data_IF_358507551482
#
_entry.id   IF_358507551482
#
_cell.length_a   1.000
_cell.length_b   1.000
_cell.length_c   1.000
_cell.angle_alpha   90.00
_cell.angle_beta   90.00
_cell.angle_gamma   90.00
#
_symmetry.space_group_name_H-M   'P 1'
#
loop_
_entity.id
_entity.type
_entity.pdbx_description
1 polymer ?
#
# COMPACT_ATOMS: atom_id res chain seq x y z
N UNK A 1 -13.89 -3.70 5.98
CA UNK A 1 -14.31 -2.58 5.66
C UNK A 1 -13.40 -2.30 4.73
N UNK A 2 -13.54 -1.46 3.41
CA UNK A 2 -12.70 -1.22 2.58
C UNK A 2 -12.57 0.30 3.35
N UNK A 3 -11.25 1.03 2.86
CA UNK A 3 -11.11 2.19 3.68
C UNK A 3 -11.84 2.91 1.89
N UNK A 4 -12.05 3.80 2.61
CA UNK A 4 -12.75 4.56 1.52
C UNK A 4 -12.02 4.99 0.53
N UNK A 5 -12.41 5.18 -0.91
CA UNK A 5 -12.03 5.76 -2.03
C UNK A 5 -11.87 6.84 -2.08
N UNK A 6 -10.97 7.70 -2.58
CA UNK A 6 -11.15 9.63 -3.11
C UNK A 6 -12.48 9.83 -4.02
N UNK A 7 -13.37 10.67 -3.93
CA UNK A 7 -14.27 10.88 -4.81
C UNK A 7 -13.97 12.54 -4.79
N UNK A 8 -14.14 12.89 -5.81
CA UNK A 8 -13.83 14.66 -5.52
C UNK A 8 -13.23 15.18 -6.90
N UNK A 9 -12.94 16.89 -6.81
CA UNK A 9 -12.01 17.66 -7.67
C UNK A 9 -11.09 17.27 -7.42
N UNK A 10 -9.83 17.05 -8.30
CA UNK A 10 -8.44 17.62 -8.22
C UNK A 10 -7.91 18.99 -9.44
N UNK A 11 -6.29 19.01 -9.15
CA UNK A 11 -6.03 20.78 -9.64
C UNK A 11 -4.24 19.84 -9.80
N UNK A 12 -3.94 20.21 -11.27
CA UNK A 12 -2.19 20.46 -10.92
C UNK A 12 -2.21 21.90 -11.44
N UNK A 13 -1.09 22.84 -10.69
CA UNK A 13 -0.73 24.23 -11.13
C UNK A 13 0.65 24.18 -10.97
N UNK A 14 1.34 25.01 -11.41
CA UNK A 14 3.04 25.19 -11.63
C UNK A 14 3.44 25.40 -9.61
N UNK A 15 2.63 25.55 -8.88
CA UNK A 15 3.29 25.41 -7.93
C UNK A 15 3.20 24.12 -7.20
N UNK A 16 1.91 23.33 -7.70
CA UNK A 16 1.38 22.02 -6.90
C UNK A 16 1.71 20.67 -7.93
N UNK A 17 1.65 20.08 -8.06
CA UNK A 17 1.99 19.44 -9.49
C UNK A 17 0.82 18.20 -9.09
N UNK A 18 0.27 17.97 -7.63
CA UNK A 18 -1.27 17.50 -7.69
C UNK A 18 -1.92 17.64 -6.42
N UNK A 19 -2.82 18.14 -6.05
CA UNK A 19 -3.62 18.64 -5.35
C UNK A 19 -5.34 18.24 -5.18
N UNK A 20 -5.71 17.04 -4.48
CA UNK A 20 -7.21 17.35 -4.05
C UNK A 20 -7.58 18.49 -3.38
N UNK A 21 -8.87 18.83 -3.90
CA UNK A 21 -9.92 19.80 -3.83
C UNK A 21 -11.00 19.28 -3.60
N UNK A 22 -11.61 18.57 -2.55
CA UNK A 22 -12.76 18.01 -2.50
C UNK A 22 -14.20 19.18 -2.32
N UNK A 23 -15.47 18.05 -2.58
CA UNK A 23 -16.30 19.17 -2.68
C UNK A 23 -16.40 19.60 -1.76
N UNK A 24 -16.53 19.06 -0.38
CA UNK A 24 -16.28 19.95 0.46
C UNK A 24 -15.33 21.22 0.95
N UNK A 25 -14.17 21.25 0.40
CA UNK A 25 -13.50 22.21 0.13
C UNK A 25 -14.16 23.68 -0.89
N UNK A 26 -14.51 22.87 -2.14
CA UNK A 26 -15.59 23.93 -2.57
C UNK A 26 -16.71 24.35 -2.33
N UNK A 27 -17.39 24.10 -1.37
CA UNK A 27 -18.44 24.23 -0.61
C UNK A 27 -17.53 25.72 0.43
N UNK A 28 -16.68 25.79 0.78
CA UNK A 28 -16.05 26.55 1.95
C UNK A 28 -15.38 27.47 0.99
N UNK A 29 -14.57 27.61 0.10
CA UNK A 29 -14.01 28.16 -0.46
C UNK A 29 -14.34 27.78 -2.28
N UNK A 30 -14.60 28.58 -2.76
CA UNK A 30 -14.22 28.19 -4.30
C UNK A 30 -12.96 28.26 -4.93
N UNK A 31 -12.75 27.24 -5.75
CA UNK A 31 -11.34 27.34 -6.48
C UNK A 31 -11.15 28.72 -6.89
N UNK A 32 -9.36 28.99 -7.09
CA UNK A 32 -9.82 30.18 -8.04
C UNK A 32 -7.95 30.18 -7.91
N UNK A 33 -7.30 29.62 -8.94
CA UNK A 33 -6.00 29.48 -9.13
C UNK A 33 -5.26 29.76 -10.74
N UNK A 34 -4.01 31.29 -10.69
CA UNK A 34 -3.32 31.53 -11.77
C UNK A 34 -2.81 30.90 -11.98
N UNK A 35 -2.67 29.76 -12.86
CA UNK A 35 -1.24 28.64 -13.22
C UNK A 35 -0.75 29.11 -14.86
N UNK A 36 0.30 28.56 -15.14
CA UNK A 36 0.72 28.36 -16.71
C UNK A 36 0.72 26.68 -16.63
N UNK A 37 0.16 26.67 -17.22
CA UNK A 37 -0.12 24.92 -18.10
C UNK A 37 -1.42 24.42 -16.65
N UNK A 38 -1.17 23.13 -16.64
CA UNK A 38 -1.95 22.59 -15.29
C UNK A 38 -2.89 22.21 -15.84
N UNK A 39 -4.00 21.25 -15.11
CA UNK A 39 -4.79 20.61 -15.09
C UNK A 39 -6.13 21.01 -14.64
N UNK A 40 -7.60 20.25 -14.41
CA UNK A 40 -8.70 20.41 -13.42
C UNK A 40 -9.09 18.84 -13.86
N UNK A 41 -9.63 18.38 -12.69
CA UNK A 41 -10.11 16.78 -12.97
C UNK A 41 -11.52 16.71 -12.00
N UNK A 42 -12.09 15.76 -12.12
CA UNK A 42 -12.86 15.17 -11.07
C UNK A 42 -13.02 13.37 -11.05
N UNK A 43 -12.49 13.07 -9.72
CA UNK A 43 -12.02 11.75 -9.53
C UNK A 43 -13.13 10.88 -9.15
N UNK A 44 -13.36 9.47 -9.48
CA UNK A 44 -13.74 8.30 -8.79
C UNK A 44 -13.00 7.48 -8.81
N UNK A 45 -13.07 6.33 -7.82
CA UNK A 45 -12.45 5.31 -8.04
C UNK A 45 -11.34 4.51 -8.76
N UNK A 46 -11.94 4.53 -10.07
CA UNK A 46 -10.77 3.78 -10.74
C UNK A 46 -10.85 4.77 -12.29
N UNK A 47 -11.99 5.81 -12.60
CA UNK A 47 -12.08 7.20 -13.24
C UNK A 47 -12.00 8.39 -12.67
N UNK A 48 -11.47 9.28 -14.43
CA UNK A 48 -11.52 10.40 -14.02
C UNK A 48 -11.49 10.77 -15.28
N UNK A 49 -12.05 12.53 -14.94
CA UNK A 49 -12.16 13.20 -16.14
C UNK A 49 -11.79 14.19 -16.06
N UNK A 50 -10.67 14.85 -16.66
CA UNK A 50 -9.80 15.36 -16.60
C UNK A 50 -9.79 16.96 -17.94
N UNK A 51 -9.60 18.25 -17.31
CA UNK A 51 -9.87 19.17 -18.72
C UNK A 51 -8.30 19.48 -18.71
N UNK A 52 -7.50 19.93 -20.11
CA UNK A 52 -6.23 19.96 -19.89
C UNK A 52 -6.43 21.25 -20.70
N UNK A 53 -6.26 22.30 -20.29
CA UNK A 53 -5.65 23.22 -21.10
C UNK A 53 -4.63 23.59 -21.89
N UNK A 54 -4.54 24.24 -23.08
CA UNK A 54 -2.98 24.55 -23.20
C UNK A 54 -2.33 24.63 -22.52
N UNK A 55 -1.16 24.35 -22.85
CA UNK A 55 -0.21 24.33 -21.68
C UNK A 55 0.90 25.38 -21.59
N UNK A 56 1.17 25.81 -22.98
CA UNK A 56 2.02 27.06 -23.56
C UNK A 56 1.45 28.55 -22.50
N UNK A 57 0.09 28.47 -22.29
CA UNK A 57 -0.37 30.16 -21.82
C UNK A 57 -1.02 30.16 -20.28
N UNK A 58 -1.05 30.98 -19.71
CA UNK A 58 -1.97 30.77 -18.41
C UNK A 58 -3.40 31.06 -18.42
N UNK A 59 -3.62 30.01 -17.32
CA UNK A 59 -4.79 29.52 -17.36
C UNK A 59 -5.44 29.73 -15.86
N UNK A 60 -6.79 30.22 -15.75
CA UNK A 60 -7.20 30.22 -14.26
C UNK A 60 -7.98 29.15 -14.27
N UNK A 61 -7.75 28.28 -13.31
CA UNK A 61 -8.25 26.82 -12.55
C UNK A 61 -9.73 27.60 -11.52
N UNK A 62 -10.87 27.36 -11.70
CA UNK A 62 -11.83 27.78 -10.80
C UNK A 62 -12.87 26.75 -10.68
N UNK A 63 -13.92 26.59 -9.53
CA UNK A 63 -14.77 26.13 -9.02
C UNK A 63 -15.81 26.69 -8.78
N UNK A 64 -17.34 25.80 -9.21
CA UNK A 64 -18.20 27.09 -8.90
C UNK A 64 -19.41 25.94 -7.80
N UNK A 65 -19.81 25.90 -6.83
CA UNK A 65 -21.09 25.41 -6.38
C UNK A 65 -22.06 25.85 -6.34
N UNK A 66 -22.91 24.99 -6.76
CA UNK A 66 -24.44 25.88 -6.41
C UNK A 66 -25.09 24.95 -5.50
N UNK A 67 -24.98 25.10 -4.05
CA UNK A 67 -26.06 24.82 -3.08
C UNK A 67 -27.63 24.55 -2.87
N UNK A 68 -28.35 25.27 -3.70
CA UNK A 68 -29.72 25.28 -4.26
C UNK A 68 -29.38 23.77 -4.83
N UNK A 69 -28.93 22.92 -5.80
CA UNK A 69 -29.04 21.97 -6.77
C UNK A 69 -27.68 20.69 -6.54
N UNK A 70 -26.94 21.38 -5.15
CA UNK A 70 -25.93 20.21 -4.44
C UNK A 70 -25.12 19.59 -5.67
N UNK A 71 -24.97 21.08 -6.98
CA UNK A 71 -23.91 20.64 -7.68
C UNK A 71 -22.46 20.95 -7.44
N UNK A 72 -21.44 20.88 -8.04
CA UNK A 72 -20.14 21.09 -7.82
C UNK A 72 -19.76 21.38 -9.01
N UNK A 73 -18.85 22.35 -9.66
CA UNK A 73 -18.33 22.36 -10.67
C UNK A 73 -16.65 22.68 -10.93
N UNK A 74 -15.75 22.18 -11.36
CA UNK A 74 -14.46 22.58 -12.07
C UNK A 74 -14.01 22.53 -13.18
N UNK A 75 -13.45 23.41 -13.31
CA UNK A 75 -13.23 23.67 -14.94
C UNK A 75 -12.16 24.81 -14.97
N UNK A 76 -11.54 25.52 -15.96
CA UNK A 76 -10.76 26.43 -16.53
C UNK A 76 -11.10 27.22 -16.93
N UNK A 77 -10.57 28.58 -17.24
CA UNK A 77 -10.73 29.84 -17.49
C UNK A 77 -9.29 29.62 -18.69
N UNK A 78 -9.06 30.05 -20.10
CA UNK A 78 -7.89 30.71 -20.86
C UNK A 78 -8.21 31.97 -21.00
N UNK A 79 -6.90 32.51 -21.70
CA UNK A 79 -6.62 33.64 -21.51
C UNK A 79 -7.63 34.42 -22.92
N UNK A 80 -7.65 35.99 -22.50
CA UNK A 80 -8.91 36.14 -23.47
C UNK A 80 -8.16 36.36 -25.09
N UNK A 81 -8.92 36.06 -25.97
CA UNK A 81 -8.57 35.87 -27.11
C UNK A 81 -9.35 37.01 -27.66
N UNK A 82 -8.39 38.12 -28.74
CA UNK A 82 -9.25 38.98 -29.70
C UNK A 82 -9.26 38.56 -30.83
N UNK A 83 -10.23 38.47 -31.42
CA UNK A 83 -10.48 37.58 -32.77
C UNK A 83 -11.01 38.72 -33.72
N UNK A 84 -10.19 39.31 -34.60
CA UNK A 84 -10.44 40.64 -35.64
C UNK A 84 -11.18 40.02 -36.47
N UNK A 85 -12.67 41.04 -37.24
CA UNK A 85 -13.58 40.95 -38.02
C UNK A 85 -13.16 40.46 -39.65
N UNK A 86 -13.41 38.97 -39.74
CA UNK A 86 -13.54 38.39 -40.82
C UNK A 86 -12.02 37.54 -40.90
N UNK A 87 -10.95 37.21 -39.58
CA UNK A 87 -10.06 36.48 -39.05
C UNK A 87 -10.66 35.22 -38.21
N UNK A 88 -10.06 33.94 -38.38
CA UNK A 88 -10.25 33.16 -37.51
C UNK A 88 -9.27 32.44 -36.82
N UNK A 89 -9.09 31.92 -35.23
CA UNK A 89 -8.67 31.63 -34.40
C UNK A 89 -9.21 30.67 -33.89
N UNK A 90 -8.15 29.48 -33.17
CA UNK A 90 -8.18 28.15 -33.16
C UNK A 90 -7.64 28.09 -31.64
N UNK A 91 -8.63 27.58 -31.09
CA UNK A 91 -8.08 27.26 -29.25
C UNK A 91 -8.47 25.81 -29.21
N UNK A 92 -7.39 25.16 -28.57
CA UNK A 92 -7.08 23.93 -28.20
C UNK A 92 -7.08 23.70 -27.11
N UNK A 93 -7.66 22.55 -26.76
CA UNK A 93 -7.56 21.45 -24.93
C UNK A 93 -7.89 19.98 -25.36
N UNK A 94 -7.46 19.79 -24.19
CA UNK A 94 -7.59 17.80 -24.54
C UNK A 94 -8.43 17.54 -23.09
N UNK A 95 -9.44 16.69 -23.44
CA UNK A 95 -9.97 15.55 -22.42
C UNK A 95 -9.75 14.69 -22.28
N UNK A 96 -9.39 13.87 -20.94
CA UNK A 96 -9.12 12.78 -20.41
C UNK A 96 -10.64 12.27 -19.95
N UNK A 97 -11.28 11.62 -20.58
CA UNK A 97 -12.47 10.73 -19.61
C UNK A 97 -12.19 9.31 -19.55
N UNK A 98 -12.40 8.55 -18.79
CA UNK A 98 -11.96 7.22 -18.77
C UNK A 98 -11.14 6.27 -17.64
N UNK A 99 -10.60 5.12 -17.59
CA UNK A 99 -9.76 4.77 -16.79
C UNK A 99 -8.71 5.64 -16.27
N UNK A 100 -8.13 5.78 -14.71
CA UNK A 100 -6.64 6.44 -14.44
C UNK A 100 -5.79 5.26 -15.18
N UNK A 101 -5.53 4.99 -16.20
CA UNK A 101 -4.44 4.23 -16.52
C UNK A 101 -3.21 4.77 -16.75
N UNK A 102 -2.05 4.50 -15.94
CA UNK A 102 -1.28 5.51 -15.30
C UNK A 102 -0.47 6.38 -16.83
N UNK A 103 0.52 5.14 -17.05
CA UNK A 103 1.07 5.42 -18.26
C UNK A 103 0.54 6.26 -19.39
N UNK A 104 -0.60 5.93 -19.51
CA UNK A 104 -1.27 7.04 -21.23
C UNK A 104 -1.66 8.01 -20.51
N UNK A 105 -1.90 8.34 -18.94
CA UNK A 105 -2.11 9.83 -18.52
C UNK A 105 -1.24 10.52 -18.28
N UNK A 106 0.23 9.90 -17.93
CA UNK A 106 1.54 10.37 -18.20
C UNK A 106 1.92 11.12 -19.53
N UNK A 107 1.53 9.98 -20.64
CA UNK A 107 1.58 10.67 -21.98
C UNK A 107 0.59 12.15 -22.02
N UNK A 108 -0.90 12.15 -21.45
CA UNK A 108 -1.52 13.21 -22.06
C UNK A 108 -0.97 14.45 -21.27
N UNK A 109 -0.82 14.16 -20.25
CA UNK A 109 -0.31 15.72 -19.13
C UNK A 109 0.57 15.53 -18.24
N UNK A 110 1.40 16.28 -17.71
CA UNK A 110 2.15 16.51 -16.58
C UNK A 110 1.13 16.36 -15.76
N UNK A 111 1.55 15.03 -14.34
CA UNK A 111 1.40 14.71 -13.28
C UNK A 111 -0.23 14.20 -13.05
N UNK A 112 -0.94 14.26 -14.55
CA UNK A 112 -1.84 13.52 -14.00
C UNK A 112 -2.04 12.18 -13.89
N UNK A 113 -1.09 11.55 -14.03
CA UNK A 113 -0.53 9.94 -13.19
C UNK A 113 -0.88 10.06 -11.87
N UNK A 114 -0.11 11.19 -11.34
CA UNK A 114 -0.74 11.61 -9.66
C UNK A 114 -1.99 11.41 -8.88
N UNK A 115 -2.79 11.29 -10.19
CA UNK A 115 -4.73 10.85 -9.54
C UNK A 115 -4.57 9.54 -9.35
N UNK A 116 -3.62 8.81 -9.71
CA UNK A 116 -3.86 7.09 -8.67
C UNK A 116 -3.00 7.65 -7.58
N UNK A 117 -3.74 7.52 -6.54
CA UNK A 117 -3.01 8.34 -5.13
C UNK A 117 -2.76 6.80 -4.27
N UNK A 118 -1.32 6.37 -3.97
CA UNK A 118 -0.76 5.82 -3.19
C UNK A 118 -0.57 5.81 -2.30
N UNK A 119 -1.09 6.88 -1.40
CA UNK A 119 -0.70 8.06 0.27
C UNK A 119 0.11 8.16 0.15
N UNK A 120 0.67 7.63 1.50
CA UNK A 120 1.91 7.91 1.67
C UNK A 120 3.39 7.35 1.26
N UNK A 121 2.47 6.27 1.45
CA UNK A 121 3.46 4.78 0.77
C UNK A 121 3.91 5.00 -0.65
N UNK A 122 3.66 6.10 -1.43
CA UNK A 122 3.89 5.92 -2.95
C UNK A 122 5.36 5.84 -3.52
N UNK A 123 6.51 6.04 -2.74
CA UNK A 123 7.34 5.87 -2.85
C UNK A 123 8.32 4.30 -2.87
N UNK A 124 7.11 3.48 -2.45
CA UNK A 124 7.27 2.44 -2.14
C UNK A 124 6.27 2.00 -3.38
N UNK A 125 4.88 1.79 -3.73
CA UNK A 125 3.97 1.63 -4.21
C UNK A 125 4.23 1.58 -5.79
N UNK A 126 4.89 2.66 -6.18
CA UNK A 126 4.79 3.33 -7.58
C UNK A 126 6.16 2.56 -8.02
N UNK A 127 7.25 1.80 -7.48
CA UNK A 127 8.61 1.12 -8.04
C UNK A 127 7.76 -0.50 -7.74
N UNK A 128 7.40 -0.81 -6.52
CA UNK A 128 6.23 -2.01 -6.97
C UNK A 128 5.14 -2.41 -8.07
N UNK A 129 4.73 -1.44 -8.33
CA UNK A 129 3.77 -1.29 -9.71
C UNK A 129 4.39 -1.31 -10.53
N UNK A 130 5.35 -0.30 -11.32
CA UNK A 130 6.24 -0.70 -12.38
C UNK A 130 6.58 -2.45 -12.39
N UNK A 131 7.82 -2.83 -11.28
CA UNK A 131 8.05 -3.69 -10.94
C UNK A 131 6.68 -5.25 -11.61
N UNK A 132 5.60 -4.98 -11.03
CA UNK A 132 4.57 -6.07 -11.07
C UNK A 132 3.64 -5.82 -12.75
N UNK A 133 3.74 -4.44 -13.51
CA UNK A 133 3.45 -4.71 -14.80
C UNK A 133 4.29 -4.90 -15.36
N UNK A 134 5.54 -4.68 -15.29
CA UNK A 134 6.60 -5.69 -16.12
C UNK A 134 6.73 -7.27 -16.11
N UNK A 135 6.69 -7.81 -14.87
CA UNK A 135 6.44 -9.20 -14.85
C UNK A 135 4.91 -9.47 -15.75
N UNK A 136 4.02 -8.89 -15.12
CA UNK A 136 2.64 -9.40 -16.19
C UNK A 136 2.86 -9.34 -17.47
N UNK A 137 3.50 -8.13 -18.31
CA UNK A 137 3.43 -8.23 -19.77
C UNK A 137 4.40 -9.44 -20.20
N UNK A 138 5.13 -10.26 -19.33
CA UNK A 138 6.02 -11.70 -19.26
C UNK A 138 4.72 -12.84 -19.45
N UNK A 139 4.50 -12.50 -18.06
CA UNK A 139 3.64 -14.28 -17.71
C UNK A 139 2.00 -14.00 -18.29
N UNK A 140 2.03 -12.62 -18.84
CA UNK A 140 0.08 -12.54 -19.12
C UNK A 140 -0.86 -13.09 -18.03
N UNK A 141 -0.62 -13.01 -16.61
CA UNK A 141 -1.52 -13.40 -15.40
C UNK A 141 -1.15 -12.60 -14.24
N UNK A 142 -2.05 -11.99 -13.72
CA UNK A 142 -1.41 -10.73 -12.62
C UNK A 142 -1.41 -11.34 -11.48
N UNK A 143 -2.16 -12.82 -10.94
CA UNK A 143 -1.83 -13.50 -10.03
C UNK A 143 -0.24 -14.18 -9.63
N UNK A 144 0.31 -14.60 -10.87
CA UNK A 144 1.44 -14.67 -11.16
C UNK A 144 2.42 -13.83 -11.24
N UNK A 145 2.00 -13.05 -11.62
CA UNK A 145 2.94 -11.43 -11.30
C UNK A 145 3.18 -11.25 -9.85
N UNK A 146 1.73 -11.32 -9.10
CA UNK A 146 1.88 -10.90 -7.72
C UNK A 146 2.98 -11.67 -6.90
N UNK A 147 2.90 -13.10 -7.18
CA UNK A 147 3.66 -14.30 -7.20
C UNK A 147 5.63 -13.84 -7.22
N UNK A 148 5.32 -13.81 -8.59
CA UNK A 148 7.08 -13.38 -8.55
C UNK A 148 7.54 -11.98 -7.94
N UNK A 149 7.03 -10.99 -8.20
CA UNK A 149 6.86 -9.76 -7.06
C UNK A 149 7.35 -9.81 -5.68
N UNK A 150 6.07 -11.17 -5.10
CA UNK A 150 6.60 -11.25 -4.06
C UNK A 150 8.36 -12.02 -3.77
N UNK A 151 8.64 -13.07 -4.81
CA UNK A 151 10.07 -13.61 -4.82
C UNK A 151 10.60 -12.72 -4.83
N UNK A 152 10.71 -11.74 -5.32
CA UNK A 152 11.90 -10.93 -5.93
C UNK A 152 12.30 -9.53 -4.58
N UNK A 153 11.12 -9.32 -4.00
CA UNK A 153 11.07 -8.47 -2.69
C UNK A 153 11.35 -9.64 -1.61
N UNK A 154 10.92 -10.56 -1.38
CA UNK A 154 12.13 -11.73 -0.26
C UNK A 154 13.40 -11.77 -0.82
N UNK A 155 13.70 -11.92 -1.92
CA UNK A 155 15.06 -12.34 -2.34
C UNK A 155 15.81 -10.55 -2.01
N UNK A 156 15.07 -9.73 -2.20
CA UNK A 156 15.71 -8.49 -1.44
C UNK A 156 16.18 -8.33 -0.06
N UNK A 157 15.18 -8.67 0.50
CA UNK A 157 15.24 -8.30 2.22
C UNK A 157 15.68 -9.79 2.77
N UNK A 158 16.28 -10.62 1.99
CA UNK A 158 16.79 -11.99 2.72
C UNK A 158 17.89 -11.16 3.65
N UNK A 159 18.87 -11.10 3.21
CA UNK A 159 20.11 -10.17 4.17
C UNK A 159 19.31 -9.96 5.37
N UNK A 160 18.27 -9.00 5.73
CA UNK A 160 17.55 -8.40 6.50
C UNK A 160 16.89 -9.83 7.60
N UNK A 161 16.05 -10.79 6.57
CA UNK A 161 15.41 -11.69 6.79
C UNK A 161 16.19 -12.83 7.77
N UNK A 162 17.19 -13.17 7.42
CA UNK A 162 18.78 -13.67 8.00
C UNK A 162 18.80 -13.00 8.96
N UNK A 163 19.33 -11.61 9.11
CA UNK A 163 19.88 -11.33 10.43
C UNK A 163 19.07 -11.53 11.60
N UNK A 164 17.49 -11.25 11.47
CA UNK A 164 16.09 -11.24 11.91
C UNK A 164 16.69 -12.73 12.56
N UNK A 165 16.26 -13.76 11.91
CA UNK A 165 15.84 -15.64 12.15
C UNK A 165 17.21 -15.70 12.74
N UNK A 166 18.62 -15.13 12.89
CA UNK A 166 19.67 -15.31 13.42
C UNK A 166 19.45 -14.92 14.96
N UNK A 167 18.78 -13.63 14.96
CA UNK A 167 18.91 -12.69 16.16
C UNK A 167 17.71 -14.22 17.50
N UNK A 168 16.80 -14.39 16.35
CA UNK A 168 15.55 -15.15 16.85
C UNK A 168 16.12 -16.70 17.56
N UNK A 169 17.18 -17.15 16.81
CA UNK A 169 17.53 -18.71 17.24
C UNK A 169 18.61 -17.96 18.39
N UNK A 170 19.22 -17.12 18.42
CA UNK A 170 20.33 -16.70 19.81
C UNK A 170 19.07 -16.61 21.03
N UNK A 171 17.86 -16.16 20.64
CA UNK A 171 16.91 -15.64 22.08
C UNK A 171 16.61 -17.03 22.26
N UNK A 172 16.42 -17.76 21.52
CA UNK A 172 15.59 -19.34 21.85
C UNK A 172 16.38 -19.75 23.00
N UNK A 173 18.16 -19.70 22.43
CA UNK A 173 19.26 -20.15 23.50
C UNK A 173 19.34 -19.76 24.48
N UNK A 174 18.65 -18.53 24.80
CA UNK A 174 18.33 -18.15 26.09
C UNK A 174 17.52 -18.39 27.48
N UNK A 175 16.29 -18.84 26.71
CA UNK A 175 14.81 -19.25 27.42
C UNK A 175 15.35 -19.84 28.75
N UNK A 176 16.41 -20.98 28.77
CA UNK A 176 16.23 -21.50 30.19
C UNK A 176 16.97 -20.28 31.10
N UNK A 177 17.74 -19.85 30.99
CA UNK A 177 18.63 -18.63 31.27
C UNK A 177 17.67 -17.65 31.97
N UNK A 178 16.31 -17.05 31.08
CA UNK A 178 15.42 -16.22 31.25
C UNK A 178 14.45 -16.74 32.09
N UNK A 179 13.93 -18.16 32.09
CA UNK A 179 13.42 -18.92 32.90
C UNK A 179 13.91 -18.97 34.41
N UNK A 180 15.16 -18.92 34.99
CA UNK A 180 16.09 -18.86 35.73
C UNK A 180 15.65 -17.88 36.55
N UNK A 181 15.80 -17.01 35.70
CA UNK A 181 15.61 -15.29 35.94
C UNK A 181 13.92 -15.17 36.31
N UNK A 182 13.26 -15.29 36.07
CA UNK A 182 11.65 -15.08 36.70
C UNK A 182 11.36 -16.09 37.65
N UNK A 183 12.26 -17.21 37.81
CA UNK A 183 12.04 -17.97 39.06
C UNK A 183 12.86 -16.93 40.50
N UNK A 184 14.17 -16.74 40.31
CA UNK A 184 14.38 -15.42 41.32
C UNK A 184 13.51 -14.37 41.40
N UNK A 185 13.06 -13.53 40.26
CA UNK A 185 12.54 -12.47 40.15
C UNK A 185 11.01 -12.09 40.28
N UNK A 186 10.62 -13.12 39.92
CA UNK A 186 9.35 -13.08 39.34
C UNK A 186 8.30 -12.10 40.04
N UNK A 187 8.59 -11.62 41.77
CA UNK A 187 7.70 -10.61 42.37
C UNK A 187 8.06 -9.03 43.02
N UNK A 188 9.55 -9.04 41.73
CA UNK A 188 9.45 -7.73 41.27
C UNK A 188 10.08 -7.46 39.88
N UNK A 189 8.70 -7.38 38.89
CA UNK A 189 8.72 -6.61 37.57
C UNK A 189 9.94 -5.86 37.27
N UNK A 190 10.20 -4.69 38.14
CA UNK A 190 11.47 -3.91 37.47
C UNK A 190 12.38 -4.19 37.47
N UNK A 191 12.89 -4.87 38.88
CA UNK A 191 13.95 -5.95 39.03
C UNK A 191 14.16 -6.49 37.78
N UNK A 192 13.35 -8.09 37.16
CA UNK A 192 13.20 -8.66 36.32
C UNK A 192 13.71 -7.79 34.87
N UNK A 193 12.49 -7.13 34.56
CA UNK A 193 13.61 -6.11 33.11
C UNK A 193 14.74 -5.46 33.03
N UNK A 194 15.30 -5.32 34.53
CA UNK A 194 16.34 -4.92 34.43
C UNK A 194 17.76 -5.88 34.39
N UNK A 195 17.48 -6.63 34.72
CA UNK A 195 18.35 -7.67 34.91
C UNK A 195 17.87 -8.92 33.74
N UNK A 196 16.75 -8.37 32.91
CA UNK A 196 16.96 -9.37 31.40
C UNK A 196 17.31 -8.37 30.67
N UNK A 197 17.22 -6.75 30.53
CA UNK A 197 18.11 -6.09 29.33
C UNK A 197 19.71 -6.05 29.91
N UNK A 198 20.01 -6.48 30.86
CA UNK A 198 21.36 -6.58 31.22
C UNK A 198 21.88 -8.34 30.31
N UNK A 199 21.27 -9.11 30.59
CA UNK A 199 21.45 -10.30 29.90
C UNK A 199 21.47 -10.19 28.54
N UNK A 200 20.55 -9.38 27.99
CA UNK A 200 20.56 -9.07 26.47
C UNK A 200 21.38 -8.36 26.08
N UNK A 201 22.09 -7.27 26.98
CA UNK A 201 23.38 -6.77 26.43
C UNK A 201 24.59 -7.48 25.71
N UNK A 202 24.72 -8.34 26.99
CA UNK A 202 25.85 -9.99 27.45
C UNK A 202 26.24 -10.57 25.91
N UNK A 203 24.77 -10.98 26.22
CA UNK A 203 24.80 -12.34 24.64
C UNK A 203 24.56 -11.69 23.32
N UNK A 204 24.42 -9.90 23.27
CA UNK A 204 24.48 -9.45 22.15
C UNK A 204 23.25 -9.93 21.61
N UNK A 205 21.85 -9.99 21.97
CA UNK A 205 21.20 -10.50 21.53
C UNK A 205 20.30 -8.84 21.25
N UNK A 206 19.60 -8.48 20.32
CA UNK A 206 18.87 -7.38 20.15
C UNK A 206 17.08 -8.37 20.23
N UNK A 207 16.07 -7.80 21.57
CA UNK A 207 15.07 -8.40 21.45
C UNK A 207 14.18 -7.59 20.60
N UNK A 208 14.46 -6.34 19.95
CA UNK A 208 13.54 -6.20 18.79
C UNK A 208 13.60 -6.91 17.90
N UNK A 209 14.53 -7.73 17.61
CA UNK A 209 14.97 -8.68 16.38
C UNK A 209 13.72 -9.43 15.88
N UNK A 210 12.68 -9.87 16.90
CA UNK A 210 11.54 -10.48 16.85
C UNK A 210 10.40 -9.67 16.03
N UNK A 211 10.35 -8.42 15.96
CA UNK A 211 9.18 -7.42 15.81
C UNK A 211 9.90 -6.92 14.40
N UNK A 212 11.06 -6.86 14.33
CA UNK A 212 11.61 -6.22 12.73
C UNK A 212 10.68 -6.48 11.78
N UNK A 213 10.42 -8.17 11.23
CA UNK A 213 10.00 -8.07 9.95
C UNK A 213 8.58 -7.63 9.66
N UNK A 214 8.11 -7.01 10.88
CA UNK A 214 6.35 -7.11 10.92
C UNK A 214 6.69 -5.57 10.74
N UNK A 215 7.63 -4.49 11.53
CA UNK A 215 8.04 -3.05 11.56
C UNK A 215 8.41 -2.80 9.59
N UNK A 216 8.91 -3.84 9.05
CA UNK A 216 9.62 -3.78 7.66
C UNK A 216 8.71 -4.31 6.67
N UNK A 217 7.50 -5.11 7.31
CA UNK A 217 6.56 -5.57 6.32
C UNK A 217 5.27 -4.72 6.36
N UNK A 218 5.35 -4.08 7.08
CA UNK A 218 3.91 -3.41 7.50
C UNK A 218 3.93 -1.90 6.08
N UNK A 219 5.33 -0.97 5.86
CA UNK A 219 5.08 -0.41 5.03
C UNK A 219 4.79 -0.79 3.49
N UNK A 220 5.33 -2.37 3.38
CA UNK A 220 4.60 -2.60 1.60
C UNK A 220 3.62 -3.50 1.59
N UNK A 221 3.38 -4.06 2.72
CA UNK A 221 1.77 -4.38 3.07
C UNK A 221 0.85 -3.09 2.57
N UNK A 222 1.22 -1.72 2.98
CA UNK A 222 0.29 -0.88 2.98
C UNK A 222 0.33 -0.20 1.43
N UNK A 223 1.69 -0.14 0.91
CA UNK A 223 1.97 0.02 -0.54
C UNK A 223 1.21 -0.69 -1.19
N UNK A 224 1.49 -2.05 -1.21
CA UNK A 224 0.43 -2.97 -1.95
C UNK A 224 -0.74 -2.81 -1.95
N UNK A 225 -1.46 -2.57 -0.89
CA UNK A 225 -2.71 -2.22 -0.45
C UNK A 225 -3.31 -1.12 -1.59
N UNK A 226 -2.89 0.11 -1.36
CA UNK A 226 -2.82 0.99 -1.67
C UNK A 226 -2.76 0.56 -3.99
N UNK A 227 -1.98 0.23 -4.24
CA UNK A 227 -1.46 -0.27 -5.36
C UNK A 227 -2.73 -1.31 -6.03
N UNK A 228 -3.32 -2.14 -4.94
CA UNK A 228 -4.49 -3.27 -4.89
C UNK A 228 -5.96 -2.45 -5.46
N UNK A 229 -5.98 -1.74 -4.29
CA UNK A 229 -6.71 -0.69 -4.28
C UNK A 229 -7.41 -0.03 -5.77
N UNK A 230 -6.03 0.83 -5.64
CA UNK A 230 -6.51 2.16 -6.92
C UNK A 230 -5.29 1.54 -8.59
N UNK A 231 -5.75 0.58 -8.67
CA UNK A 231 -4.70 0.25 -10.32
C UNK A 231 -5.98 -0.84 -10.69
N UNK A 232 -6.91 0.10 -11.90
CA UNK A 232 -7.70 -0.36 -12.80
C UNK A 232 -7.88 -1.52 -13.13
N UNK A 233 -6.40 -1.63 -13.51
CA UNK A 233 -5.54 -3.03 -14.12
C UNK A 233 -5.76 -4.17 -13.72
N UNK A 234 -5.78 -3.85 -12.13
CA UNK A 234 -6.07 -5.39 -11.08
C UNK A 234 -7.84 -5.80 -11.06
N UNK A 235 -8.46 -4.50 -11.74
CA UNK A 235 -9.67 -4.87 -11.50
C UNK A 235 -10.83 -6.06 -12.47
N UNK A 236 -11.02 -6.91 -12.27
CA UNK A 236 -11.47 -8.44 -12.70
C UNK A 236 -10.50 -9.11 -13.46
N UNK A 237 -9.04 -8.80 -12.84
CA UNK A 237 -8.22 -9.63 -13.68
C UNK A 237 -8.22 -10.85 -12.85
N UNK A 238 -8.47 -12.06 -13.52
CA UNK A 238 -8.33 -13.51 -13.28
C UNK A 238 -6.65 -14.10 -12.54
N UNK A 239 -7.03 -14.87 -11.46
CA UNK A 239 -5.97 -15.95 -11.28
C UNK A 239 -5.98 -16.87 -11.92
N UNK A 240 -6.07 -18.06 -11.08
CA UNK A 240 -6.54 -19.26 -11.35
C UNK A 240 -8.09 -20.14 -10.48
N UNK A 241 -8.97 -20.59 -11.20
CA UNK A 241 -9.91 -21.58 -10.56
C UNK A 241 -10.91 -20.34 -9.57
N UNK A 242 -11.28 -20.35 -8.75
CA UNK A 242 -12.55 -19.57 -8.60
C UNK A 242 -11.89 -18.33 -8.54
N UNK A 243 -10.57 -17.89 -8.29
CA UNK A 243 -10.18 -16.28 -8.06
C UNK A 243 -10.46 -15.78 -9.47
N UNK A 244 -11.73 -14.83 -9.77
CA UNK A 244 -11.30 -14.24 -11.56
C UNK A 244 -11.42 -13.24 -10.95
N UNK A 245 -11.38 -12.10 -9.75
CA UNK A 245 -11.30 -10.98 -9.31
C UNK A 245 -10.74 -10.65 -8.43
N UNK A 246 -8.58 -10.37 -8.76
CA UNK A 246 -7.46 -10.04 -7.66
C UNK A 246 -8.19 -8.32 -6.80
N UNK A 247 -8.83 -7.60 -7.70
CA UNK A 247 -9.18 -6.30 -6.23
C UNK A 247 -10.25 -6.53 -5.78
N UNK A 248 -11.27 -7.98 -5.87
CA UNK A 248 -11.89 -8.15 -4.92
C UNK A 248 -11.70 -9.02 -3.95
N UNK A 249 -12.43 -9.65 -2.71
CA UNK A 249 -12.71 -10.09 -1.72
C UNK A 249 -12.43 -12.00 -2.37
N UNK A 250 -11.95 -13.02 -1.75
CA UNK A 250 -12.13 -14.02 -2.21
C UNK A 250 -13.67 -14.69 -1.76
N UNK A 251 -14.06 -15.15 -2.99
CA UNK A 251 -15.63 -15.26 -2.62
C UNK A 251 -16.14 -16.41 -1.79
N UNK A 252 -15.13 -17.49 -1.93
CA UNK A 252 -14.81 -19.08 -0.86
C UNK A 252 -14.24 -18.61 0.03
N UNK A 253 -13.17 -17.87 0.46
CA UNK A 253 -12.68 -17.13 1.47
C UNK A 253 -11.55 -18.41 1.97
N UNK A 254 -11.14 -19.03 1.00
CA UNK A 254 -9.74 -20.00 1.01
C UNK A 254 -8.67 -19.45 0.86
N UNK A 255 -8.14 -18.45 0.37
CA UNK A 255 -6.98 -17.45 0.64
C UNK A 255 -6.75 -17.02 2.16
N UNK A 256 -7.88 -16.51 2.54
CA UNK A 256 -7.51 -15.84 3.66
C UNK A 256 -7.39 -17.02 4.92
N UNK A 257 -8.54 -18.36 4.59
CA UNK A 257 -7.96 -19.60 5.65
C UNK A 257 -6.65 -19.81 5.35
N UNK A 258 -6.32 -19.89 4.40
CA UNK A 258 -4.86 -20.02 3.98
C UNK A 258 -3.74 -19.93 4.89
N UNK A 259 -3.42 -18.25 4.86
CA UNK A 259 -2.99 -17.55 4.93
C UNK A 259 -2.78 -17.36 6.43
N UNK A 260 -4.11 -17.31 7.25
CA UNK A 260 -3.91 -17.66 8.65
C UNK A 260 -3.61 -18.83 8.80
N UNK A 261 -3.53 -20.46 8.53
CA UNK A 261 -3.03 -21.24 8.64
C UNK A 261 -1.20 -21.01 8.22
N UNK A 262 -0.72 -20.60 7.24
CA UNK A 262 0.34 -20.55 7.34
C UNK A 262 1.33 -19.46 8.55
N UNK A 263 0.57 -18.01 8.88
CA UNK A 263 0.76 -17.50 9.83
C UNK A 263 0.60 -18.39 10.85
N UNK A 264 -0.26 -19.27 11.23
CA UNK A 264 -0.17 -20.35 12.57
C UNK A 264 1.21 -21.22 12.95
N UNK A 265 1.41 -21.84 11.58
CA UNK A 265 2.93 -22.63 11.25
C UNK A 265 3.98 -21.44 11.55
N UNK A 266 3.60 -20.70 10.83
CA UNK A 266 5.38 -19.68 11.00
C UNK A 266 5.24 -19.24 12.57
N UNK A 267 4.45 -19.02 13.44
CA UNK A 267 4.38 -18.79 14.56
C UNK A 267 4.93 -20.35 15.65
N UNK A 268 4.41 -21.28 15.19
CA UNK A 268 4.95 -22.48 16.15
C UNK A 268 6.19 -22.99 15.85
N UNK A 269 6.67 -22.71 14.40
CA UNK A 269 8.00 -22.86 13.99
C UNK A 269 9.20 -21.69 14.96
N UNK A 270 8.34 -20.61 14.82
CA UNK A 270 9.33 -19.55 15.61
C UNK A 270 8.77 -18.68 17.06
N UNK A 271 8.75 -20.19 18.31
CA UNK A 271 7.94 -19.32 19.80
C UNK A 271 8.87 -18.38 19.74
N UNK A 272 8.43 -17.02 19.99
CA UNK A 272 9.11 -16.28 21.17
C UNK A 272 8.79 -16.25 22.10
N UNK A 273 9.38 -16.17 22.85
CA UNK A 273 9.57 -16.10 24.63
C UNK A 273 8.96 -15.24 25.32
N UNK A 274 7.85 -15.12 25.43
CA UNK A 274 7.07 -13.96 25.85
C UNK A 274 6.99 -13.94 27.30
N UNK A 275 7.64 -12.73 28.02
CA UNK A 275 7.23 -13.14 29.95
C UNK A 275 6.38 -13.38 30.19
N UNK A 276 4.83 -12.47 29.57
CA UNK A 276 3.65 -12.44 30.25
C UNK A 276 2.94 -13.83 29.59
N UNK A 277 2.20 -14.40 30.42
CA UNK A 277 0.83 -15.37 29.81
C UNK A 277 0.06 -14.65 28.91
N UNK A 278 -0.26 -13.69 28.95
CA UNK A 278 -1.76 -12.79 28.48
C UNK A 278 -1.35 -12.32 27.49
N UNK A 279 0.10 -11.84 26.84
CA UNK A 279 0.77 -11.53 26.11
C UNK A 279 0.55 -12.79 24.91
N UNK A 280 1.22 -14.34 25.51
CA UNK A 280 1.39 -15.24 25.14
C UNK A 280 -0.02 -15.55 24.52
N UNK A 281 -0.81 -15.23 25.06
CA UNK A 281 -2.17 -15.68 24.70
C UNK A 281 -2.87 -14.79 23.27
N UNK A 282 -2.50 -13.18 23.64
CA UNK A 282 -2.87 -12.16 22.47
C UNK A 282 -1.80 -12.81 20.80
N UNK A 283 -0.89 -13.04 21.33
CA UNK A 283 0.29 -13.61 20.36
C UNK A 283 -0.67 -15.22 19.57
N UNK A 284 -0.56 -16.02 20.60
CA UNK A 284 -1.22 -17.45 19.77
C UNK A 284 -2.65 -17.06 18.72
N UNK A 285 -3.71 -16.10 19.44
CA UNK A 285 -4.74 -15.69 18.98
C UNK A 285 -4.24 -14.51 17.49
N UNK A 286 -3.51 -14.12 17.61
CA UNK A 286 -3.14 -13.30 16.39
C UNK A 286 -3.26 -13.61 14.97
N UNK A 287 -3.09 -14.72 14.12
CA UNK A 287 -3.05 -15.62 13.21
C UNK A 287 -4.59 -15.85 12.67
N UNK A 288 -5.45 -15.93 14.16
CA UNK A 288 -6.67 -16.22 13.76
C UNK A 288 -7.20 -14.85 13.54
N UNK A 289 -6.96 -13.79 14.59
CA UNK A 289 -7.34 -11.97 14.03
C UNK A 289 -7.31 -11.61 12.73
N UNK A 290 -6.18 -11.72 12.44
CA UNK A 290 -5.51 -11.47 11.04
C UNK A 290 -6.07 -12.23 9.92
N UNK A 291 -6.43 -13.23 10.02
CA UNK A 291 -7.70 -14.47 9.15
C UNK A 291 -8.82 -13.49 9.10
N UNK A 292 -9.34 -13.53 9.95
CA UNK A 292 -10.62 -12.61 10.11
C UNK A 292 -10.70 -10.90 9.37
N UNK A 293 -9.40 -10.61 9.22
CA UNK A 293 -9.44 -8.80 9.20
C UNK A 293 -8.95 -9.31 7.42
N UNK A 294 -8.49 -10.15 6.93
CA UNK A 294 -8.07 -10.43 5.59
C UNK A 294 -9.54 -11.22 5.10
N UNK A 295 -10.72 -11.64 5.48
CA UNK A 295 -11.62 -12.64 5.16
C UNK A 295 -12.75 -10.76 3.73
N UNK A 296 -11.93 -9.67 4.34
CA UNK A 296 -12.86 -8.45 3.25
C UNK A 296 -11.50 -7.87 2.66
N UNK A 297 -10.61 -8.33 2.68
CA UNK A 297 -9.66 -7.67 1.63
C UNK A 297 -9.19 -8.21 0.26
N UNK A 298 -8.60 -7.07 -0.66
CA UNK A 298 -9.09 -7.81 -2.12
C UNK A 298 -8.02 -9.44 -1.53
N UNK A 299 -8.47 -10.40 -3.13
CA UNK A 299 -7.63 -11.50 -3.38
C UNK A 299 -6.28 -11.86 -3.63
N UNK A 300 -6.15 -10.73 -4.06
CA UNK A 300 -4.04 -10.03 -4.94
C UNK A 300 -3.40 -9.70 -3.58
N UNK A 301 -4.02 -8.86 -2.60
CA UNK A 301 -3.85 -8.41 -1.60
C UNK A 301 -2.84 -9.85 -0.39
N UNK A 302 -4.13 -10.66 -0.28
CA UNK A 302 -4.17 -11.93 0.70
C UNK A 302 -3.14 -13.29 0.08
N UNK A 303 -3.26 -13.05 -1.21
CA UNK A 303 -2.40 -14.06 -2.34
C UNK A 303 -0.58 -13.52 -2.11
N UNK A 304 -0.63 -12.02 -2.13
CA UNK A 304 0.81 -11.84 -1.70
C UNK A 304 1.30 -12.07 -0.05
N UNK A 305 0.63 -11.95 0.88
CA UNK A 305 0.45 -12.47 2.22
C UNK A 305 0.82 -13.85 2.45
N UNK A 306 0.20 -15.00 1.57
CA UNK A 306 0.07 -16.25 2.01
C UNK A 306 1.20 -16.38 1.15
N UNK A 307 1.77 -15.88 0.03
CA UNK A 307 3.18 -16.21 -0.89
C UNK A 307 4.24 -15.57 0.02
N UNK A 308 3.98 -14.79 0.75
CA UNK A 308 5.24 -14.35 1.82
C UNK A 308 5.03 -15.22 2.80
N UNK A 309 4.58 -15.33 3.38
CA UNK A 309 4.23 -16.34 4.82
C UNK A 309 5.22 -18.02 4.14
N UNK A 310 4.98 -18.33 3.12
CA UNK A 310 5.72 -19.41 2.33
C UNK A 310 6.81 -19.43 2.02
N UNK A 311 7.42 -18.80 1.47
CA UNK A 311 8.54 -18.08 1.30
C UNK A 311 9.61 -17.91 2.31
N UNK A 312 8.71 -17.08 3.53
CA UNK A 312 9.49 -17.20 4.72
C UNK A 312 9.60 -18.51 5.69
N UNK A 313 8.55 -19.79 5.37
CA UNK A 313 8.60 -20.78 6.16
C UNK A 313 10.23 -21.67 5.77
N UNK A 314 10.27 -21.19 3.64
CA UNK A 314 11.26 -21.80 3.23
C UNK A 314 12.62 -21.16 3.73
N UNK A 315 12.78 -20.08 3.67
CA UNK A 315 13.76 -19.08 4.45
C UNK A 315 14.14 -19.47 5.78
N UNK A 316 13.13 -19.56 6.28
CA UNK A 316 13.58 -19.77 8.27
C UNK A 316 14.07 -21.55 8.06
N UNK A 317 13.79 -22.37 8.02
CA UNK A 317 14.26 -23.55 7.43
C UNK A 317 15.58 -23.32 6.51
N UNK A 318 15.78 -22.73 5.54
CA UNK A 318 17.32 -22.95 5.31
C UNK A 318 18.20 -22.15 6.50
N UNK A 319 17.78 -21.24 7.33
CA UNK A 319 18.75 -20.02 8.02
C UNK A 319 18.79 -21.07 9.32
N UNK A 320 18.21 -22.17 9.76
CA UNK A 320 18.30 -23.35 10.97
C UNK A 320 18.86 -24.04 10.57
N UNK A 321 19.40 -24.59 9.47
CA UNK A 321 19.56 -25.19 8.88
C UNK A 321 21.15 -25.23 8.82
N UNK A 322 21.47 -24.16 8.44
CA UNK A 322 23.03 -23.76 8.23
C UNK A 322 23.60 -22.88 9.78
N UNK A 323 22.74 -22.76 10.94
CA UNK A 323 23.28 -22.40 11.96
C UNK A 323 23.65 -23.87 12.80
#
# INVERSE_FOLDING_TARGET
VAMPTYTGGAYSSSETNYKKYSFSDMKDKNLSIDTKAGWVAVLQHYFVSAWIPNQDVNNQLYSITDSKNNVASIGYRGPVVSIPAGATETITSSLWTGPKLQNKMAEVANHLDLTVDYGWAWFIAKPLFWLLTFIQSIVSNWGVAIICVTLVVKAILYPLTKAQYTSMAKMRMLQPKMQEMRERFGDDRQRMSQEMMKLYKEEKVNPLGGCLPLILQMPIFIALYWTFMEAVELRHAPFFGWIQDLSAQDPYYILPILMGGSMFLLQKMSPTPVADPMQQKVMNFMPLIFMFFFLWFPAGLVLYWLVSNLITIVQQQMIYRGL
#
